data_IF_541779817858
#
_entry.id   IF_541779817858
#
_cell.length_a   1.000
_cell.length_b   1.000
_cell.length_c   1.000
_cell.angle_alpha   90.00
_cell.angle_beta   90.00
_cell.angle_gamma   90.00
#
_symmetry.space_group_name_H-M   'P 1'
#
loop_
_entity.id
_entity.type
_entity.pdbx_description
1 polymer ?
#
# COMPACT_ATOMS: atom_id res chain seq x y z
N UNK A 1 -16.37 32.76 -37.78
CA UNK A 1 -15.24 31.36 -38.81
C UNK A 1 -14.11 32.56 -38.96
N UNK A 2 -13.99 33.99 -39.24
CA UNK A 2 -12.55 34.77 -39.97
C UNK A 2 -12.24 35.08 -38.04
N UNK A 3 -13.46 35.39 -37.24
CA UNK A 3 -12.93 36.10 -35.97
C UNK A 3 -11.89 35.27 -35.09
N UNK A 4 -12.38 33.57 -35.66
CA UNK A 4 -12.04 32.80 -34.49
C UNK A 4 -10.50 31.66 -35.09
N UNK A 5 -10.21 32.79 -36.69
CA UNK A 5 -8.98 31.62 -37.54
C UNK A 5 -8.12 31.27 -36.90
N UNK A 6 -7.28 32.50 -36.21
CA UNK A 6 -6.62 32.25 -35.42
C UNK A 6 -6.17 31.22 -34.89
N UNK A 7 -7.71 30.75 -33.42
CA UNK A 7 -7.67 29.55 -33.29
C UNK A 7 -7.86 28.56 -33.25
N UNK A 8 -8.37 28.46 -34.50
CA UNK A 8 -8.57 27.31 -35.37
C UNK A 8 -7.06 26.89 -35.49
N UNK A 9 -6.08 27.61 -36.26
CA UNK A 9 -5.45 27.65 -37.11
C UNK A 9 -3.95 26.92 -36.20
N UNK A 10 -3.81 27.59 -34.57
CA UNK A 10 -3.31 27.32 -33.29
C UNK A 10 -2.91 26.10 -33.19
N UNK A 11 -3.22 24.86 -33.60
CA UNK A 11 -3.67 23.38 -33.42
C UNK A 11 -4.24 23.17 -31.66
N UNK A 12 -4.63 21.92 -32.10
CA UNK A 12 -5.42 21.67 -31.08
C UNK A 12 -6.48 20.67 -31.51
N UNK A 13 -7.19 19.91 -30.60
CA UNK A 13 -8.50 19.07 -30.91
C UNK A 13 -9.58 19.73 -31.48
N UNK A 14 -10.29 19.50 -31.92
CA UNK A 14 -11.38 20.60 -32.61
C UNK A 14 -12.91 19.58 -32.41
N UNK A 15 -13.79 19.66 -31.47
CA UNK A 15 -15.39 19.26 -31.20
C UNK A 15 -16.15 19.89 -32.20
N UNK A 16 -16.80 18.93 -32.72
CA UNK A 16 -18.07 20.17 -33.50
C UNK A 16 -19.11 19.73 -31.96
N UNK A 17 -20.44 20.83 -32.16
CA UNK A 17 -21.69 20.48 -31.18
C UNK A 17 -22.26 21.46 -32.37
N UNK A 18 -23.51 20.82 -32.27
CA UNK A 18 -24.84 20.91 -32.96
C UNK A 18 -26.14 20.99 -31.48
N UNK A 19 -26.96 21.95 -32.04
CA UNK A 19 -28.02 21.90 -31.08
C UNK A 19 -27.79 21.65 -29.40
N UNK A 20 -26.68 22.36 -28.98
CA UNK A 20 -26.28 21.67 -27.70
C UNK A 20 -25.80 20.42 -27.21
N UNK A 21 -25.41 20.06 -27.97
CA UNK A 21 -24.67 18.86 -28.15
C UNK A 21 -23.77 18.48 -28.18
N UNK A 22 -22.11 18.11 -28.01
CA UNK A 22 -21.37 16.96 -28.75
C UNK A 22 -21.53 16.02 -29.58
N UNK A 23 -20.94 16.51 -30.40
CA UNK A 23 -21.18 15.29 -32.05
C UNK A 23 -20.76 13.65 -31.52
N UNK A 24 -19.53 13.69 -30.50
CA UNK A 24 -19.31 12.12 -29.58
C UNK A 24 -20.41 12.19 -28.66
N UNK A 25 -20.88 12.70 -28.43
CA UNK A 25 -22.43 12.27 -27.64
C UNK A 25 -23.39 11.94 -27.92
N UNK A 26 -23.28 11.78 -29.47
CA UNK A 26 -24.57 11.51 -30.23
C UNK A 26 -24.48 9.66 -30.63
N UNK A 27 -25.40 9.15 -29.96
CA UNK A 27 -25.34 7.62 -30.03
C UNK A 27 -25.11 7.32 -31.61
N UNK A 28 -25.91 7.72 -32.79
CA UNK A 28 -26.00 7.88 -33.84
C UNK A 28 -24.53 8.01 -34.65
N UNK A 29 -24.43 8.89 -34.22
CA UNK A 29 -22.86 9.45 -34.56
C UNK A 29 -21.60 8.43 -34.54
N UNK A 30 -21.49 8.05 -33.06
CA UNK A 30 -20.66 7.17 -32.21
C UNK A 30 -21.00 5.78 -32.84
N UNK A 31 -22.16 5.20 -33.53
CA UNK A 31 -22.00 3.87 -33.92
C UNK A 31 -21.74 4.33 -35.35
N UNK A 32 -22.45 5.02 -36.05
CA UNK A 32 -21.38 5.25 -37.51
C UNK A 32 -20.18 5.34 -37.37
N UNK A 33 -19.87 5.97 -36.57
CA UNK A 33 -18.17 6.27 -36.72
C UNK A 33 -17.46 4.95 -36.20
N UNK A 34 -18.14 4.26 -35.31
CA UNK A 34 -17.87 2.67 -34.90
C UNK A 34 -17.58 1.47 -36.35
N UNK A 35 -18.84 1.63 -36.62
CA UNK A 35 -18.95 0.80 -38.14
C UNK A 35 -17.68 1.34 -39.15
N UNK A 36 -17.52 2.56 -39.17
CA UNK A 36 -16.38 3.10 -40.01
C UNK A 36 -15.33 2.51 -40.31
N UNK A 37 -14.57 2.83 -38.87
CA UNK A 37 -13.74 2.59 -37.79
C UNK A 37 -13.10 0.58 -38.24
N UNK A 38 -14.31 0.23 -37.66
CA UNK A 38 -14.32 -1.35 -38.50
C UNK A 38 -14.39 -2.09 -39.95
N UNK A 39 -14.72 -1.13 -40.87
CA UNK A 39 -14.72 -1.30 -42.12
C UNK A 39 -13.63 -0.73 -42.79
N UNK A 40 -12.77 -0.03 -42.59
CA UNK A 40 -11.46 0.44 -42.54
C UNK A 40 -10.26 -0.77 -41.99
N UNK A 41 -10.83 -1.35 -41.08
CA UNK A 41 -9.42 -1.79 -40.42
C UNK A 41 -9.31 -3.52 -40.66
N UNK A 42 -7.97 -3.36 -41.22
CA UNK A 42 -6.88 -4.01 -42.52
C UNK A 42 -5.77 -4.43 -41.42
N UNK A 43 -5.78 -6.05 -41.62
CA UNK A 43 -4.22 -6.59 -40.71
C UNK A 43 -4.71 -8.30 -40.40
N UNK A 44 -3.51 -8.37 -40.01
CA UNK A 44 -3.50 -10.21 -39.59
C UNK A 44 -5.14 -10.31 -38.37
N UNK A 45 -5.69 -11.33 -39.74
CA UNK A 45 -6.98 -11.29 -38.45
C UNK A 45 -6.23 -13.04 -37.51
N UNK A 46 -6.48 -12.83 -36.19
CA UNK A 46 -6.14 -13.71 -35.16
C UNK A 46 -7.59 -13.99 -34.09
N UNK A 47 -7.75 -14.98 -33.72
CA UNK A 47 -8.32 -15.17 -32.67
C UNK A 47 -7.60 -13.92 -31.42
N UNK A 48 -8.53 -13.12 -30.79
CA UNK A 48 -8.37 -12.24 -29.99
C UNK A 48 -8.21 -12.70 -28.56
N UNK A 49 -7.38 -12.30 -27.77
CA UNK A 49 -7.32 -12.71 -26.34
C UNK A 49 -7.78 -12.26 -25.60
N UNK A 50 -8.46 -11.27 -25.76
CA UNK A 50 -9.58 -10.39 -25.06
C UNK A 50 -11.17 -10.58 -25.33
N UNK A 51 -11.44 -10.82 -26.84
CA UNK A 51 -12.71 -11.19 -27.20
C UNK A 51 -13.35 -12.34 -27.47
N UNK A 52 -12.15 -13.24 -27.21
CA UNK A 52 -12.03 -15.04 -28.26
C UNK A 52 -12.76 -14.80 -29.50
N UNK A 53 -13.33 -13.28 -30.59
CA UNK A 53 -13.72 -13.30 -31.66
C UNK A 53 -11.91 -13.21 -32.26
N UNK A 54 -12.40 -13.46 -34.02
CA UNK A 54 -11.24 -13.42 -34.95
C UNK A 54 -11.86 -12.32 -35.42
N UNK A 55 -10.41 -11.42 -35.26
CA UNK A 55 -10.38 -9.84 -35.77
C UNK A 55 -9.18 -9.17 -35.90
N UNK A 56 -8.82 -7.98 -36.53
CA UNK A 56 -7.65 -7.82 -37.32
C UNK A 56 -7.19 -7.28 -35.55
N UNK A 57 -5.70 -7.85 -35.65
CA UNK A 57 -4.66 -7.57 -34.33
C UNK A 57 -4.15 -6.56 -34.44
N UNK A 58 -4.13 -5.80 -33.07
CA UNK A 58 -3.11 -4.50 -33.36
C UNK A 58 -1.37 -5.07 -33.35
N UNK A 59 -0.69 -4.60 -33.85
CA UNK A 59 0.99 -4.56 -34.04
C UNK A 59 1.34 -4.18 -33.08
N UNK A 60 1.34 -3.04 -32.74
CA UNK A 60 1.47 -1.95 -31.83
C UNK A 60 0.64 -1.42 -30.82
N UNK A 61 0.40 -1.69 -29.40
CA UNK A 61 -0.20 -0.93 -28.16
C UNK A 61 -0.16 0.23 -27.87
N UNK A 62 -0.60 0.76 -27.78
CA UNK A 62 -1.08 2.14 -27.32
C UNK A 62 0.10 2.24 -26.01
N UNK A 63 0.47 3.57 -25.62
CA UNK A 63 1.00 3.64 -24.39
C UNK A 63 0.09 4.35 -23.65
N UNK A 64 0.22 4.01 -22.53
CA UNK A 64 0.04 4.55 -20.94
C UNK A 64 0.79 5.47 -20.23
N UNK A 65 0.16 6.57 -19.66
CA UNK A 65 0.96 7.40 -19.21
C UNK A 65 0.32 7.63 -17.79
N UNK A 66 0.91 8.40 -16.86
CA UNK A 66 0.35 8.74 -15.71
C UNK A 66 0.60 7.70 -14.49
N UNK A 67 2.10 6.79 -14.96
CA UNK A 67 2.28 5.55 -13.77
C UNK A 67 3.86 6.53 -13.25
N UNK A 68 4.29 6.21 -12.15
CA UNK A 68 4.97 7.00 -11.19
C UNK A 68 6.05 6.38 -11.89
N UNK A 69 7.60 7.45 -11.95
CA UNK A 69 8.45 7.17 -12.40
C UNK A 69 8.55 6.25 -13.98
N UNK A 70 7.77 5.90 -14.55
CA UNK A 70 7.67 6.01 -15.80
C UNK A 70 8.13 6.93 -17.16
N UNK A 71 8.32 6.46 -18.00
CA UNK A 71 8.32 7.63 -18.94
C UNK A 71 7.43 8.81 -19.25
N UNK A 72 7.72 9.79 -19.43
CA UNK A 72 7.02 11.00 -19.94
C UNK A 72 6.55 10.72 -20.82
N UNK A 73 6.47 10.24 -22.05
CA UNK A 73 5.68 9.76 -23.56
C UNK A 73 4.88 8.86 -22.87
N UNK A 74 4.81 7.87 -21.94
CA UNK A 74 4.15 7.13 -21.55
C UNK A 74 5.28 5.50 -21.89
N UNK A 75 4.77 4.46 -20.86
CA UNK A 75 4.90 3.44 -21.21
C UNK A 75 4.09 2.19 -22.05
N UNK A 76 4.61 0.96 -21.80
CA UNK A 76 4.08 0.22 -23.00
C UNK A 76 3.68 -1.32 -22.24
N UNK A 77 2.03 -1.52 -21.77
CA UNK A 77 1.64 -2.57 -21.21
C UNK A 77 2.25 -4.17 -21.72
N UNK A 78 1.81 -3.93 -22.82
CA UNK A 78 2.10 -5.22 -24.06
C UNK A 78 3.04 -4.82 -24.93
N UNK A 79 3.83 -5.36 -25.09
CA UNK A 79 5.30 -5.15 -26.27
C UNK A 79 6.48 -5.94 -26.57
N UNK A 80 6.47 -6.26 -28.13
CA UNK A 80 7.88 -7.22 -28.25
C UNK A 80 8.20 -6.83 -29.36
N UNK A 81 9.49 -6.18 -28.65
CA UNK A 81 10.38 -5.49 -29.36
C UNK A 81 12.04 -6.46 -29.24
N UNK A 82 11.94 -7.22 -28.95
CA UNK A 82 13.00 -7.99 -28.88
C UNK A 82 12.87 -9.79 -29.21
N UNK A 83 13.67 -10.65 -29.97
CA UNK A 83 13.55 -11.53 -30.47
C UNK A 83 13.53 -12.51 -28.93
N UNK A 84 13.64 -12.11 -27.54
CA UNK A 84 13.48 -12.78 -26.38
C UNK A 84 12.45 -12.87 -25.93
N UNK A 85 11.49 -11.92 -26.64
CA UNK A 85 9.87 -12.15 -26.04
C UNK A 85 9.42 -12.55 -27.12
N UNK A 86 9.92 -13.12 -28.51
CA UNK A 86 8.95 -14.07 -29.46
C UNK A 86 9.02 -15.45 -28.96
N UNK A 87 7.75 -16.60 -29.71
CA UNK A 87 7.74 -17.58 -29.33
C UNK A 87 7.02 -17.82 -30.15
N UNK A 88 6.88 -19.36 -30.53
CA UNK A 88 5.94 -20.11 -31.18
C UNK A 88 6.20 -20.01 -32.61
N UNK A 89 7.54 -19.68 -33.17
CA UNK A 89 7.76 -19.25 -34.50
C UNK A 89 7.21 -17.80 -35.01
N UNK A 90 6.70 -16.99 -34.00
CA UNK A 90 6.67 -15.52 -34.41
C UNK A 90 7.73 -14.33 -34.70
N UNK A 91 8.57 -14.53 -34.71
CA UNK A 91 10.01 -14.07 -35.33
C UNK A 91 9.35 -12.60 -35.74
N UNK A 92 10.02 -11.57 -35.35
CA UNK A 92 9.39 -10.12 -36.04
C UNK A 92 7.95 -10.16 -35.97
N UNK A 93 7.62 -10.66 -35.22
CA UNK A 93 6.00 -10.70 -35.08
C UNK A 93 5.15 -9.56 -34.27
N UNK A 94 6.15 -8.60 -33.28
CA UNK A 94 5.60 -8.12 -32.34
C UNK A 94 4.24 -8.49 -31.49
N UNK A 95 3.13 -7.51 -31.66
CA UNK A 95 2.15 -8.00 -31.22
C UNK A 95 1.38 -9.27 -31.31
N UNK A 96 1.56 -9.95 -32.90
CA UNK A 96 0.72 -11.23 -33.16
C UNK A 96 1.21 -12.30 -31.95
N UNK A 97 2.50 -12.14 -31.68
CA UNK A 97 3.12 -12.87 -30.20
C UNK A 97 1.97 -12.88 -29.06
N UNK A 98 0.96 -11.85 -29.14
CA UNK A 98 0.03 -11.75 -27.77
C UNK A 98 -0.86 -11.04 -28.77
N UNK A 99 -2.38 -11.75 -29.27
CA UNK A 99 -2.53 -11.27 -30.22
C UNK A 99 -4.15 -10.97 -29.87
N UNK A 100 -4.07 -9.71 -29.67
CA UNK A 100 -5.41 -8.54 -28.98
C UNK A 100 -6.02 -7.67 -30.28
N UNK A 101 -7.08 -7.79 -30.23
CA UNK A 101 -7.63 -6.93 -31.52
C UNK A 101 -7.63 -5.90 -31.16
N UNK A 102 -7.30 -4.61 -32.73
CA UNK A 102 -7.40 -3.37 -32.25
C UNK A 102 -7.87 -2.18 -31.88
N UNK A 103 -9.56 -2.84 -31.55
CA UNK A 103 -10.68 -2.09 -30.92
C UNK A 103 -10.22 -2.53 -29.57
N UNK A 104 -10.41 -3.86 -28.98
CA UNK A 104 -9.66 -4.24 -27.41
C UNK A 104 -8.52 -3.72 -27.07
N UNK A 105 -6.93 -3.32 -28.06
CA UNK A 105 -6.48 -2.73 -27.92
C UNK A 105 -6.35 -0.69 -26.87
N UNK A 106 -6.95 -0.80 -28.25
CA UNK A 106 -7.08 1.16 -27.92
C UNK A 106 -8.69 1.03 -26.54
N UNK A 107 -8.91 0.47 -26.50
CA UNK A 107 -10.48 0.38 -25.29
C UNK A 107 -9.37 0.31 -24.12
N UNK A 108 -8.89 -0.75 -23.39
CA UNK A 108 -8.33 -0.94 -22.41
C UNK A 108 -7.28 0.18 -22.50
N UNK A 109 -6.11 0.77 -23.50
CA UNK A 109 -5.31 1.87 -23.09
C UNK A 109 -5.97 3.63 -22.82
N UNK A 110 -6.87 3.37 -23.84
CA UNK A 110 -7.87 4.59 -23.83
C UNK A 110 -8.10 4.90 -21.75
N UNK A 111 -9.19 3.48 -21.33
CA UNK A 111 -9.34 3.25 -20.10
C UNK A 111 -8.54 3.71 -18.84
N UNK A 112 -7.24 2.74 -19.42
CA UNK A 112 -6.51 3.07 -18.32
C UNK A 112 -5.62 4.63 -17.90
N UNK A 113 -5.59 5.04 -19.62
CA UNK A 113 -4.93 6.44 -19.18
C UNK A 113 -6.06 7.64 -18.47
N UNK A 114 -7.55 6.98 -18.58
CA UNK A 114 -8.61 8.12 -18.31
C UNK A 114 -8.22 7.84 -16.91
N UNK A 115 -8.45 6.73 -16.01
CA UNK A 115 -8.37 6.01 -14.77
C UNK A 115 -7.34 6.88 -14.56
N UNK A 116 -6.23 6.50 -14.78
CA UNK A 116 -4.75 7.51 -13.82
C UNK A 116 -4.80 8.84 -14.88
N UNK A 117 -5.29 9.70 -15.15
CA UNK A 117 -5.28 10.98 -15.40
C UNK A 117 -6.41 11.64 -14.15
N UNK A 118 -7.12 10.68 -13.94
CA UNK A 118 -8.21 10.85 -12.36
C UNK A 118 -7.44 10.95 -10.97
N UNK A 119 -7.13 11.49 -10.02
CA UNK A 119 -6.16 11.17 -8.95
C UNK A 119 -7.37 10.49 -7.95
N UNK A 120 -8.98 10.63 -8.05
CA UNK A 120 -9.66 9.52 -7.34
C UNK A 120 -9.40 8.36 -7.94
N UNK A 121 -9.15 7.94 -8.71
CA UNK A 121 -8.94 6.42 -9.02
C UNK A 121 -7.61 5.86 -9.31
N UNK A 122 -6.79 6.51 -8.23
CA UNK A 122 -5.18 6.32 -8.33
C UNK A 122 -4.35 6.67 -7.15
N UNK A 123 -4.11 5.67 -6.44
CA UNK A 123 -2.77 6.16 -5.30
C UNK A 123 -1.36 5.57 -5.69
N UNK A 124 -0.57 6.31 -4.99
CA UNK A 124 0.96 5.72 -5.14
C UNK A 124 1.42 5.32 -4.20
N UNK A 125 1.62 3.94 -3.90
CA UNK A 125 2.53 3.05 -3.07
C UNK A 125 3.72 3.24 -2.89
N UNK A 126 4.99 3.59 -2.88
CA UNK A 126 6.32 3.78 -2.99
C UNK A 126 6.58 3.67 -4.65
N UNK A 127 6.94 3.06 -5.85
CA UNK A 127 7.37 3.09 -7.07
C UNK A 127 5.77 2.23 -7.42
N UNK A 128 5.00 1.89 -6.78
CA UNK A 128 3.78 1.12 -7.42
C UNK A 128 2.29 2.42 -7.43
N UNK A 129 1.88 2.64 -8.54
CA UNK A 129 0.99 3.29 -8.71
C UNK A 129 -0.35 2.59 -9.18
N UNK A 130 -1.34 2.68 -8.09
CA UNK A 130 -2.45 1.97 -8.14
C UNK A 130 -3.73 2.48 -8.78
N UNK A 131 -4.47 1.57 -9.26
CA UNK A 131 -5.50 1.96 -10.37
C UNK A 131 -6.66 1.34 -9.61
N UNK A 132 -7.99 1.91 -9.09
CA UNK A 132 -8.98 1.37 -8.77
C UNK A 132 -10.48 1.85 -9.52
N UNK A 133 -11.26 1.00 -9.67
CA UNK A 133 -12.80 1.38 -10.13
C UNK A 133 -13.44 0.29 -9.85
N UNK A 134 -14.87 0.75 -9.30
CA UNK A 134 -16.27 -0.23 -9.37
C UNK A 134 -17.04 -0.28 -10.66
N UNK A 135 -17.75 -1.38 -10.81
CA UNK A 135 -18.70 -2.03 -11.40
C UNK A 135 -19.87 -0.37 -11.37
N UNK A 136 -19.70 0.89 -11.22
CA UNK A 136 -20.52 1.60 -10.81
C UNK A 136 -19.96 2.68 -11.18
N UNK A 137 -21.10 3.47 -11.27
CA UNK A 137 -20.88 5.23 -11.79
C UNK A 137 -21.12 5.82 -10.41
N UNK A 138 -21.47 5.22 -9.35
CA UNK A 138 -21.24 6.48 -7.88
C UNK A 138 -19.99 6.67 -7.43
N UNK A 139 -19.34 7.99 -7.94
CA UNK A 139 -18.21 7.96 -6.95
C UNK A 139 -17.67 7.39 -5.41
N UNK A 140 -18.89 7.28 -4.74
CA UNK A 140 -18.33 6.95 -3.34
C UNK A 140 -17.35 5.86 -2.74
N UNK A 141 -17.33 4.99 -3.98
CA UNK A 141 -16.79 3.75 -4.22
C UNK A 141 -15.34 4.36 -4.23
N UNK A 142 -15.14 5.33 -5.16
CA UNK A 142 -13.37 5.64 -5.12
C UNK A 142 -13.07 6.13 -3.93
N UNK A 143 -14.07 7.26 -3.05
CA UNK A 143 -13.66 8.12 -2.26
C UNK A 143 -13.58 7.17 -1.09
N UNK A 144 -14.05 6.30 -1.07
CA UNK A 144 -14.12 5.43 0.42
C UNK A 144 -12.74 4.67 0.24
N UNK A 145 -12.87 3.75 -1.16
CA UNK A 145 -11.34 3.31 -0.93
C UNK A 145 -10.17 3.82 -0.58
N UNK A 146 -9.75 4.95 -1.60
CA UNK A 146 -8.83 5.87 -1.19
C UNK A 146 -8.88 6.63 0.24
N UNK A 147 -9.62 7.28 1.01
CA UNK A 147 -10.20 7.32 2.24
C UNK A 147 -9.22 6.24 2.96
N UNK A 148 -9.72 4.72 2.83
CA UNK A 148 -9.54 3.80 3.46
C UNK A 148 -7.78 3.30 2.83
N UNK A 149 -7.22 3.51 2.01
CA UNK A 149 -5.89 3.27 1.78
C UNK A 149 -4.90 4.69 1.77
N UNK A 150 -5.35 5.62 2.10
CA UNK A 150 -4.69 6.02 2.58
C UNK A 150 -4.96 7.40 3.57
N UNK A 151 -4.71 6.90 4.85
CA UNK A 151 -5.52 7.66 5.95
C UNK A 151 -4.76 9.37 6.22
N UNK A 152 -5.18 10.13 6.35
CA UNK A 152 -4.62 11.53 6.24
C UNK A 152 -5.65 12.05 7.56
N UNK A 153 -4.90 13.60 7.89
CA UNK A 153 -5.27 14.01 9.39
C UNK A 153 -6.97 14.44 8.84
N UNK A 154 -7.05 14.71 7.96
CA UNK A 154 -8.32 15.29 7.10
C UNK A 154 -9.24 14.21 7.35
N UNK A 155 -9.25 13.19 7.32
CA UNK A 155 -10.49 11.83 6.74
C UNK A 155 -10.14 10.94 7.54
N UNK A 156 -8.98 10.82 8.86
CA UNK A 156 -8.76 9.82 9.73
C UNK A 156 -10.41 9.95 10.45
N UNK A 157 -11.20 10.77 10.87
CA UNK A 157 -12.42 10.34 11.56
C UNK A 157 -13.84 10.20 10.63
N UNK A 158 -13.50 10.45 9.22
CA UNK A 158 -14.33 9.52 8.20
C UNK A 158 -13.89 7.84 8.26
N UNK A 159 -12.80 7.87 8.32
CA UNK A 159 -12.10 5.94 7.88
C UNK A 159 -12.82 5.21 9.30
N UNK A 160 -12.45 6.58 10.57
CA UNK A 160 -13.11 5.42 11.61
C UNK A 160 -14.57 5.40 11.95
N UNK A 161 -15.52 5.94 11.07
CA UNK A 161 -16.58 5.79 11.00
C UNK A 161 -16.97 4.72 10.11
N UNK A 162 -16.11 4.78 8.87
CA UNK A 162 -16.01 3.91 7.71
C UNK A 162 -16.07 1.60 8.67
N UNK A 163 -14.77 2.43 9.42
CA UNK A 163 -14.02 0.29 9.83
C UNK A 163 -15.54 0.35 10.77
N UNK A 164 -15.47 1.06 11.85
CA UNK A 164 -17.04 0.85 12.85
C UNK A 164 -18.57 0.30 11.75
N UNK A 165 -18.53 1.05 10.97
CA UNK A 165 -19.66 0.45 10.61
C UNK A 165 -19.55 -1.55 9.83
N UNK A 166 -18.14 -0.94 9.02
CA UNK A 166 -17.69 -2.76 8.55
C UNK A 166 -17.53 -3.31 9.13
N UNK A 167 -17.09 -3.21 11.02
CA UNK A 167 -16.98 -4.03 12.03
C UNK A 167 -18.40 -4.96 12.22
N UNK A 168 -19.25 -4.14 12.15
CA UNK A 168 -20.99 -4.21 12.57
C UNK A 168 -21.71 -5.01 11.38
N UNK A 169 -21.42 -5.53 10.26
CA UNK A 169 -21.32 -5.71 9.17
C UNK A 169 -22.18 -4.39 7.99
N UNK A 170 -22.69 -3.29 8.51
CA UNK A 170 -23.40 -2.28 8.39
C UNK A 170 -22.78 -1.61 6.73
N UNK A 171 -23.41 -1.44 5.53
CA UNK A 171 -22.62 -0.32 4.77
C UNK A 171 -21.74 0.86 5.05
N UNK A 172 -20.76 0.82 4.28
CA UNK A 172 -19.98 2.05 4.56
C UNK A 172 -21.19 3.35 4.31
N UNK A 173 -21.53 3.58 3.26
CA UNK A 173 -22.63 4.70 3.20
C UNK A 173 -23.72 4.14 2.64
N UNK A 174 -24.73 5.19 2.50
CA UNK A 174 -26.06 4.81 2.36
C UNK A 174 -25.61 5.05 0.66
N UNK A 175 -26.90 4.03 -0.18
CA UNK A 175 -26.17 4.13 -1.85
C UNK A 175 -25.23 3.39 -2.13
N UNK A 176 -24.46 3.00 -1.33
CA UNK A 176 -23.23 2.05 -1.28
C UNK A 176 -23.22 0.77 -1.51
N UNK A 177 -23.61 -0.08 -2.47
CA UNK A 177 -23.89 -1.72 -2.29
C UNK A 177 -22.38 -2.02 -2.09
N UNK A 178 -22.28 -3.04 -1.15
CA UNK A 178 -21.04 -3.67 -0.51
C UNK A 178 -20.69 -4.77 -1.72
N UNK A 179 -21.60 -5.37 -2.62
CA UNK A 179 -21.20 -6.32 -3.22
C UNK A 179 -20.99 -6.13 -4.87
N UNK A 180 -20.67 -4.74 -4.90
CA UNK A 180 -20.75 -3.87 -6.30
C UNK A 180 -19.32 -4.68 -6.48
N UNK A 181 -18.97 -5.38 -7.62
CA UNK A 181 -17.68 -5.58 -8.35
C UNK A 181 -16.70 -4.66 -8.36
N UNK A 182 -15.63 -4.59 -7.61
CA UNK A 182 -14.52 -3.26 -7.36
C UNK A 182 -13.12 -3.90 -8.46
N UNK A 183 -12.49 -3.35 -8.88
CA UNK A 183 -11.13 -3.62 -9.23
C UNK A 183 -9.88 -3.07 -8.63
N UNK A 184 -8.78 -3.22 -8.65
CA UNK A 184 -7.77 -2.97 -8.06
C UNK A 184 -6.12 -3.34 -9.18
N UNK A 185 -5.68 -2.36 -9.61
CA UNK A 185 -4.46 -3.03 -10.28
C UNK A 185 -3.21 -2.19 -9.84
N UNK A 186 -2.31 -2.91 -9.72
CA UNK A 186 -1.14 -2.25 -9.37
C UNK A 186 -0.21 -2.28 -10.49
N UNK A 187 0.39 -0.95 -10.82
CA UNK A 187 1.24 -0.85 -11.78
C UNK A 187 2.69 -0.57 -11.61
N UNK A 188 3.55 -0.94 -12.17
CA UNK A 188 5.13 0.00 -11.58
C UNK A 188 6.41 0.38 -12.92
N UNK A 189 6.74 0.89 -12.88
CA UNK A 189 7.73 1.02 -13.98
C UNK A 189 8.89 -0.21 -14.44
N UNK A 190 9.12 -0.60 -15.29
CA UNK A 190 10.15 -1.32 -15.64
C UNK A 190 10.68 -0.78 -16.91
N UNK A 191 11.62 0.09 -17.38
CA UNK A 191 12.60 0.75 -18.15
C UNK A 191 11.24 1.29 -18.86
N UNK A 192 11.34 0.64 -20.55
CA UNK A 192 10.22 1.16 -21.31
C UNK A 192 8.97 0.52 -21.42
N UNK A 193 8.64 -0.29 -20.35
CA UNK A 193 7.14 -1.10 -20.13
C UNK A 193 6.75 -0.47 -18.71
N UNK A 194 5.83 -1.38 -18.35
CA UNK A 194 5.08 -1.49 -16.61
C UNK A 194 5.00 -2.67 -16.85
N UNK A 195 5.10 -3.26 -15.27
CA UNK A 195 5.15 -4.07 -14.70
C UNK A 195 3.73 -4.32 -13.97
N UNK A 196 3.02 -5.27 -14.22
CA UNK A 196 1.77 -5.70 -13.48
C UNK A 196 2.18 -5.99 -12.10
N UNK A 197 2.51 -5.45 -11.23
CA UNK A 197 2.73 -5.43 -9.77
C UNK A 197 1.54 -6.57 -8.97
N UNK A 198 -0.51 -6.58 -9.18
CA UNK A 198 -1.03 -7.48 -8.64
C UNK A 198 -2.15 -6.77 -9.64
N UNK A 199 -3.25 -7.19 -9.31
CA UNK A 199 -4.38 -7.15 -10.36
C UNK A 199 -5.30 -8.25 -9.20
N UNK A 200 -6.30 -7.36 -8.94
CA UNK A 200 -7.45 -8.40 -7.69
C UNK A 200 -8.61 -7.59 -7.90
N UNK A 201 -9.46 -8.56 -8.23
CA UNK A 201 -11.03 -8.81 -8.15
C UNK A 201 -12.15 -9.10 -7.04
N UNK A 202 -12.92 -8.51 -6.29
CA UNK A 202 -13.31 -8.99 -5.38
C UNK A 202 -14.79 -7.51 -5.03
N UNK A 203 -15.57 -8.44 -4.02
CA UNK A 203 -16.92 -7.31 -3.71
C UNK A 203 -16.22 -6.42 -2.95
N UNK A 204 -16.70 -4.67 -3.59
CA UNK A 204 -16.32 -3.79 -2.60
C UNK A 204 -16.13 -3.55 -1.18
N UNK A 205 -16.98 -4.79 -0.76
CA UNK A 205 -17.23 -4.69 0.95
C UNK A 205 -16.10 -6.04 1.36
N UNK A 206 -15.78 -6.72 0.60
CA UNK A 206 -14.58 -7.79 0.66
C UNK A 206 -13.10 -6.80 1.38
N UNK A 207 -12.74 -6.01 0.22
CA UNK A 207 -11.99 -5.38 0.38
C UNK A 207 -11.95 -4.39 1.30
N UNK A 208 -13.12 -3.90 2.21
CA UNK A 208 -13.17 -3.12 2.99
C UNK A 208 -12.82 -3.65 4.62
N UNK A 209 -13.33 -5.00 3.97
CA UNK A 209 -13.56 -6.08 5.59
C UNK A 209 -12.07 -5.99 5.64
N UNK A 210 -10.72 -6.76 4.77
CA UNK A 210 -9.61 -7.07 4.66
C UNK A 210 -8.95 -5.59 5.33
N UNK A 211 -9.28 -4.38 4.52
CA UNK A 211 -8.53 -3.41 5.17
C UNK A 211 -8.81 -2.87 6.71
N UNK A 212 -10.00 -3.18 7.26
CA UNK A 212 -10.45 -3.45 8.41
C UNK A 212 -9.63 -4.14 9.32
N UNK A 213 -9.85 -5.56 8.69
CA UNK A 213 -8.93 -6.73 9.60
C UNK A 213 -6.97 -6.04 9.97
N UNK A 214 -6.67 -5.13 8.51
CA UNK A 214 -5.25 -4.87 8.81
C UNK A 214 -4.56 -3.84 9.49
N UNK A 215 -6.16 -2.75 9.88
CA UNK A 215 -5.89 -1.67 10.45
C UNK A 215 -6.36 -2.49 12.21
N UNK A 216 -7.20 -3.23 12.36
CA UNK A 216 -7.38 -3.91 13.51
C UNK A 216 -6.27 -4.93 14.19
N UNK A 217 -5.55 -5.26 12.90
CA UNK A 217 -4.05 -6.56 13.54
C UNK A 217 -2.63 -5.68 13.75
N UNK A 218 -2.87 -4.55 13.26
CA UNK A 218 -1.92 -3.33 13.36
C UNK A 218 -2.25 -2.42 14.21
N UNK A 219 -3.27 -2.62 15.74
CA UNK A 219 -3.80 -1.51 16.49
C UNK A 219 -2.81 -1.59 17.77
N UNK A 220 -2.08 -0.95 18.02
CA UNK A 220 -1.37 -1.00 19.10
C UNK A 220 -1.95 0.48 20.03
N UNK A 221 -1.67 0.50 21.39
CA UNK A 221 -2.07 1.83 22.12
C UNK A 221 -1.28 2.54 21.95
N UNK A 222 -1.48 4.14 21.91
CA UNK A 222 -0.42 5.60 21.37
C UNK A 222 -0.80 6.50 22.01
N UNK A 223 0.36 7.45 21.32
CA UNK A 223 0.01 8.49 22.67
C UNK A 223 -1.47 9.56 21.90
N UNK A 224 -1.97 10.08 22.85
CA UNK A 224 -3.55 10.86 22.39
C UNK A 224 -3.46 11.88 21.47
N UNK A 225 -2.19 12.65 20.66
CA UNK A 225 -1.74 13.41 19.80
C UNK A 225 -1.04 12.44 18.22
N UNK A 226 -1.42 11.00 18.44
CA UNK A 226 -1.17 10.18 17.16
C UNK A 226 -2.27 10.06 16.38
N UNK A 227 -2.20 10.09 15.25
CA UNK A 227 -3.26 9.65 14.32
C UNK A 227 -3.82 7.65 14.68
N UNK A 228 -5.20 7.53 14.81
CA UNK A 228 -5.49 6.44 14.69
C UNK A 228 -4.77 5.38 13.82
N UNK A 229 -4.98 5.46 12.39
CA UNK A 229 -4.41 4.58 11.67
C UNK A 229 -3.41 4.97 10.77
N UNK A 230 -2.35 4.12 10.60
CA UNK A 230 -1.12 4.54 9.95
C UNK A 230 -1.19 3.82 8.39
N UNK A 231 -1.32 5.02 7.30
CA UNK A 231 -1.34 4.31 5.85
C UNK A 231 0.28 3.23 5.77
N UNK A 232 -0.71 2.72 4.31
CA UNK A 232 0.31 1.66 3.92
C UNK A 232 1.84 2.22 3.34
N UNK A 233 1.48 3.69 3.28
CA UNK A 233 3.09 4.16 2.57
C UNK A 233 4.18 4.10 3.87
N UNK A 234 3.44 5.25 5.17
CA UNK A 234 3.80 5.20 6.48
C UNK A 234 5.03 4.32 6.98
N UNK A 235 4.31 2.95 7.10
CA UNK A 235 4.50 1.57 7.41
C UNK A 235 5.44 0.99 6.74
N UNK A 236 5.38 1.25 5.27
CA UNK A 236 6.77 0.95 4.64
C UNK A 236 8.01 1.36 4.82
N UNK A 237 7.70 3.16 5.05
CA UNK A 237 9.29 3.90 5.57
C UNK A 237 9.40 3.62 6.70
N UNK A 238 9.02 2.91 7.87
CA UNK A 238 9.86 2.24 8.93
C UNK A 238 10.43 1.05 8.60
N UNK A 239 10.84 0.48 7.42
CA UNK A 239 11.25 -0.62 6.51
C UNK A 239 12.63 -0.28 6.31
N UNK A 240 12.81 1.77 5.98
CA UNK A 240 13.92 2.53 5.53
C UNK A 240 14.60 3.17 6.08
N UNK A 241 15.79 2.40 5.53
CA UNK A 241 16.90 3.48 7.28
C UNK A 241 16.66 5.48 7.18
N UNK A 242 16.59 6.01 8.14
CA UNK A 242 16.07 7.15 8.40
C UNK A 242 16.71 8.20 7.82
N UNK A 243 18.54 7.75 7.23
CA UNK A 243 19.57 8.48 6.78
C UNK A 243 19.26 8.63 5.33
N UNK A 244 18.64 7.19 4.46
CA UNK A 244 18.77 7.73 3.30
C UNK A 244 18.00 8.23 2.32
N UNK A 245 18.58 8.91 1.51
CA UNK A 245 17.84 10.21 0.66
C UNK A 245 16.69 9.93 -0.09
N UNK A 246 16.44 8.42 -0.37
CA UNK A 246 15.27 7.91 -1.32
C UNK A 246 14.82 6.94 0.12
N UNK A 247 13.53 7.24 0.90
CA UNK A 247 12.36 7.06 1.48
C UNK A 247 11.59 6.22 1.24
N UNK A 248 11.00 5.86 -0.17
CA UNK A 248 10.19 4.72 -0.79
C UNK A 248 10.23 4.02 -0.29
N UNK A 249 11.02 3.30 0.17
CA UNK A 249 11.32 1.63 0.28
C UNK A 249 11.46 0.89 -0.63
N UNK A 250 11.24 -0.64 -0.77
CA UNK A 250 11.48 -1.44 -1.51
C UNK A 250 10.56 -1.75 -2.19
N UNK A 251 10.78 -1.63 -3.61
CA UNK A 251 9.60 -1.81 -4.70
C UNK A 251 8.99 -3.21 -4.64
N UNK A 252 9.30 -4.40 -4.47
CA UNK A 252 8.92 -6.25 -4.71
C UNK A 252 8.26 -5.38 -2.99
N UNK A 253 8.16 -5.01 -1.92
CA UNK A 253 7.72 -5.26 -0.73
C UNK A 253 6.29 -4.87 -1.24
N UNK A 254 6.62 -3.32 -1.02
CA UNK A 254 5.00 -2.66 -1.84
C UNK A 254 3.62 -3.31 -1.97
N UNK A 255 4.34 -4.20 -3.25
CA UNK A 255 3.43 -4.91 -3.73
C UNK A 255 2.96 -5.73 -3.00
N UNK A 256 4.01 -6.50 -2.38
CA UNK A 256 3.38 -7.86 -1.47
C UNK A 256 2.44 -7.51 -0.49
N UNK A 257 3.03 -6.24 0.52
CA UNK A 257 2.20 -5.92 1.20
C UNK A 257 0.66 -5.19 1.01
N UNK A 258 0.86 -4.83 0.10
CA UNK A 258 -0.57 -4.38 -0.80
C UNK A 258 -1.64 -5.80 -0.67
N UNK A 259 -0.93 -6.49 -1.45
CA UNK A 259 -2.06 -7.90 -1.46
C UNK A 259 -2.29 -8.11 -0.45
N UNK A 260 -1.22 -8.13 0.50
CA UNK A 260 -1.90 -8.91 1.49
C UNK A 260 -2.59 -8.10 2.51
N UNK A 261 -2.38 -6.49 2.54
CA UNK A 261 -3.53 -5.96 3.53
C UNK A 261 -5.07 -6.09 2.43
N UNK A 262 -5.30 -6.16 0.94
CA UNK A 262 -6.40 -5.77 0.47
C UNK A 262 -7.17 -7.53 0.48
N UNK A 263 -6.07 -9.02 0.31
CA UNK A 263 -6.78 -10.14 0.46
C UNK A 263 -6.46 -10.90 2.03
N UNK A 264 -6.34 -9.79 3.13
CA UNK A 264 -6.26 -10.74 4.30
C UNK A 264 -4.80 -11.54 4.35
N UNK A 265 -4.47 -12.42 3.70
CA UNK A 265 -3.47 -12.55 3.70
C UNK A 265 -2.36 -12.73 4.57
N UNK A 266 -1.43 -13.58 4.76
CA UNK A 266 -0.30 -13.40 5.80
C UNK A 266 0.15 -12.48 5.19
N UNK A 267 1.48 -11.52 5.97
CA UNK A 267 2.09 -10.54 5.87
C UNK A 267 3.43 -10.93 5.23
N UNK A 268 4.31 -10.65 4.22
CA UNK A 268 5.70 -10.97 3.58
C UNK A 268 6.93 -11.02 4.53
N UNK A 269 7.36 -12.32 4.81
CA UNK A 269 8.66 -12.54 5.54
C UNK A 269 9.68 -11.52 5.58
N UNK A 270 9.68 -10.53 4.52
CA UNK A 270 10.33 -9.43 3.98
C UNK A 270 10.14 -8.55 4.58
N UNK A 271 8.91 -8.11 5.15
CA UNK A 271 8.30 -7.01 5.75
C UNK A 271 8.97 -7.33 7.21
N UNK A 272 8.85 -7.96 7.96
CA UNK A 272 9.20 -8.57 9.17
C UNK A 272 10.77 -8.50 9.30
N UNK A 273 11.75 -8.82 8.63
CA UNK A 273 12.74 -9.36 8.44
C UNK A 273 13.42 -7.50 8.00
N UNK A 274 12.90 -7.05 7.05
CA UNK A 274 13.02 -5.43 6.69
C UNK A 274 13.30 -4.99 8.43
N UNK A 275 12.12 -4.72 9.06
CA UNK A 275 11.88 -3.93 10.40
C UNK A 275 12.93 -4.48 11.46
N UNK A 276 12.73 -5.60 11.53
CA UNK A 276 14.37 -6.19 12.66
C UNK A 276 15.64 -5.70 11.88
N UNK A 277 15.61 -5.85 10.94
CA UNK A 277 17.09 -5.08 10.83
C UNK A 277 16.93 -3.98 10.84
N UNK A 278 16.18 -2.85 10.71
CA UNK A 278 16.12 -1.43 10.83
C UNK A 278 16.21 -1.45 12.95
N UNK A 279 15.53 -2.21 13.31
CA UNK A 279 15.26 -2.26 14.99
C UNK A 279 16.79 -2.97 15.53
N UNK A 280 17.90 -3.29 14.69
CA UNK A 280 19.17 -3.64 15.24
C UNK A 280 20.24 -2.92 14.83
N UNK A 281 19.94 -2.09 13.50
CA UNK A 281 21.00 -1.39 12.85
C UNK A 281 20.70 0.23 13.69
N UNK A 282 19.86 0.42 14.46
CA UNK A 282 19.90 1.67 14.48
C UNK A 282 19.97 2.13 15.87
N UNK A 283 19.97 3.37 16.25
CA UNK A 283 19.99 3.96 17.60
C UNK A 283 19.01 5.10 18.21
N UNK A 284 19.00 5.37 19.45
CA UNK A 284 18.05 6.71 19.67
C UNK A 284 18.66 7.21 19.46
N UNK A 285 18.33 8.43 18.39
CA UNK A 285 19.01 9.89 18.20
C UNK A 285 17.71 10.80 18.30
N UNK A 286 17.59 11.81 20.43
CA UNK A 286 16.75 12.68 20.03
C UNK A 286 17.20 14.00 18.81
N UNK A 287 18.23 14.11 18.64
CA UNK A 287 18.50 15.57 17.60
C UNK A 287 17.99 15.19 16.54
N UNK A 288 18.20 13.77 15.49
CA UNK A 288 17.67 13.69 14.31
C UNK A 288 15.83 13.05 14.60
N UNK A 289 15.63 13.04 15.93
CA UNK A 289 14.11 12.17 15.77
C UNK A 289 14.34 10.64 15.16
N UNK A 290 15.27 10.49 15.31
CA UNK A 290 15.66 8.74 14.92
C UNK A 290 15.15 7.86 16.67
N UNK A 291 13.92 7.20 16.35
CA UNK A 291 13.63 5.92 17.17
C UNK A 291 13.90 4.38 16.57
N UNK A 292 14.85 4.04 17.64
CA UNK A 292 14.66 2.11 17.06
C UNK A 292 13.54 1.25 17.41
N UNK A 293 13.06 2.02 18.01
CA UNK A 293 11.52 1.16 18.21
C UNK A 293 10.11 1.92 18.38
N UNK A 294 9.66 2.06 16.82
CA UNK A 294 8.71 3.11 16.79
C UNK A 294 7.35 2.89 17.17
N UNK A 295 6.22 3.22 16.50
CA UNK A 295 4.85 2.47 17.02
C UNK A 295 4.26 1.51 15.86
N UNK A 296 5.50 2.31 14.04
CA UNK A 296 4.94 1.63 13.30
C UNK A 296 6.06 0.75 13.03
N UNK A 297 6.73 0.05 13.91
CA UNK A 297 7.97 -1.58 14.18
C UNK A 297 7.14 -1.92 14.45
N UNK A 298 6.68 -1.41 15.75
CA UNK A 298 5.42 -2.41 16.87
C UNK A 298 4.33 -2.82 16.36
N UNK A 299 3.72 -2.27 15.30
CA UNK A 299 2.98 -2.64 14.93
C UNK A 299 2.56 -3.65 13.47
N UNK A 300 3.42 -3.45 12.93
CA UNK A 300 4.20 -4.53 11.67
C UNK A 300 4.62 -5.88 12.07
N UNK A 301 5.17 -5.63 13.63
CA UNK A 301 5.74 -6.85 14.11
C UNK A 301 4.20 -7.61 14.88
N UNK A 302 3.76 -7.11 15.43
CA UNK A 302 2.14 -7.23 15.89
C UNK A 302 1.36 -7.74 14.54
N UNK A 303 1.00 -7.21 13.76
CA UNK A 303 0.13 -7.46 12.86
C UNK A 303 0.52 -9.06 11.67
N UNK A 304 2.18 -9.24 11.17
CA UNK A 304 2.89 -9.94 10.55
C UNK A 304 2.49 -10.98 11.85
N UNK A 305 2.80 -11.45 13.63
CA UNK A 305 2.55 -12.78 13.76
C UNK A 305 1.17 -12.51 14.07
N UNK A 306 0.02 -12.07 13.98
CA UNK A 306 -1.72 -11.91 14.41
C UNK A 306 -1.82 -12.73 13.01
N UNK A 307 -1.20 -12.35 11.90
CA UNK A 307 -1.51 -13.52 10.96
C UNK A 307 -1.33 -14.71 10.69
N UNK A 308 0.35 -14.60 10.97
CA UNK A 308 1.36 -15.70 10.76
C UNK A 308 0.38 -16.94 11.92
N UNK A 309 -0.21 -16.61 12.80
CA UNK A 309 -0.37 -17.32 14.26
C UNK A 309 -1.79 -17.10 14.40
N UNK A 310 -2.86 -17.06 13.46
CA UNK A 310 -3.91 -16.75 13.51
C UNK A 310 -4.68 -18.13 14.30
N UNK A 311 -5.32 -18.13 15.78
CA UNK A 311 -6.47 -19.41 16.04
C UNK A 311 -5.14 -19.72 17.20
N UNK A 312 -4.35 -19.37 17.10
CA UNK A 312 -3.27 -20.11 18.65
C UNK A 312 -3.45 -18.67 19.66
N UNK A 313 -3.98 -19.85 20.73
CA UNK A 313 -4.33 -18.94 22.23
C UNK A 313 -3.35 -18.35 22.34
N UNK A 314 -1.79 -19.15 22.54
CA UNK A 314 -0.50 -18.56 23.07
C UNK A 314 -0.67 -16.40 22.32
N UNK A 315 -0.27 -16.53 21.27
CA UNK A 315 -0.21 -15.39 20.54
C UNK A 315 -1.10 -14.07 20.70
N UNK A 316 -3.00 -14.68 20.83
CA UNK A 316 -3.62 -14.01 21.25
C UNK A 316 -3.86 -13.38 22.76
N UNK A 317 -2.65 -14.19 23.58
CA UNK A 317 -2.47 -13.46 25.08
C UNK A 317 -1.92 -12.51 25.36
N UNK A 318 -0.19 -12.29 24.62
CA UNK A 318 0.58 -11.37 24.54
C UNK A 318 0.23 -9.93 22.89
N UNK A 319 -0.79 -10.48 22.08
CA UNK A 319 -0.69 -9.52 20.81
C UNK A 319 -1.82 -8.71 20.92
N UNK A 320 -1.90 -8.33 22.48
CA UNK A 320 -3.44 -7.16 22.63
C UNK A 320 -2.70 -5.52 21.96
N UNK A 321 -3.96 -4.93 22.08
CA UNK A 321 -3.65 -3.47 21.90
C UNK A 321 -2.79 -3.01 23.21
N UNK A 322 -3.05 -3.09 24.03
CA UNK A 322 -1.85 -2.52 25.10
C UNK A 322 -1.90 -3.79 26.23
N UNK A 323 -0.59 -3.79 26.89
CA UNK A 323 -0.37 -4.30 27.89
C UNK A 323 -1.24 -5.22 28.73
N UNK A 324 -1.00 -6.84 28.47
CA UNK A 324 -1.32 -7.64 29.55
C UNK A 324 -0.67 -7.66 30.67
N UNK A 325 -0.67 -6.85 31.39
CA UNK A 325 -0.21 -7.51 32.62
C UNK A 325 -0.45 -9.07 33.54
N UNK A 326 -0.98 -9.77 33.02
CA UNK A 326 -1.54 -10.52 33.80
C UNK A 326 -1.17 -11.88 32.74
N UNK A 327 -0.07 -11.58 32.27
CA UNK A 327 0.47 -12.67 30.66
C UNK A 327 1.58 -13.54 31.49
N UNK A 328 1.67 -14.87 31.55
CA UNK A 328 2.55 -15.53 31.81
C UNK A 328 3.72 -15.96 30.85
N UNK A 329 3.67 -15.48 29.91
CA UNK A 329 4.72 -15.90 28.59
C UNK A 329 5.68 -15.29 28.81
N UNK A 330 6.45 -16.25 29.07
CA UNK A 330 7.96 -15.84 29.59
C UNK A 330 9.05 -14.59 29.12
N UNK A 331 8.64 -14.78 27.46
CA UNK A 331 9.40 -14.00 27.03
C UNK A 331 8.78 -12.88 26.75
N UNK A 332 7.51 -12.80 26.86
CA UNK A 332 6.46 -11.10 27.05
C UNK A 332 6.44 -10.35 28.14
N UNK A 333 7.19 -11.49 29.45
CA UNK A 333 7.65 -10.93 30.85
C UNK A 333 8.90 -10.20 30.79
N UNK A 334 9.84 -10.77 30.13
CA UNK A 334 10.98 -10.52 29.98
C UNK A 334 11.28 -9.18 29.00
N UNK A 335 10.50 -9.29 28.24
CA UNK A 335 9.89 -8.04 27.44
C UNK A 335 9.69 -6.49 28.14
N UNK A 336 8.89 -6.64 28.78
CA UNK A 336 8.27 -5.95 29.62
C UNK A 336 8.64 -5.22 31.06
N UNK A 337 9.69 -6.42 31.92
CA UNK A 337 11.04 -6.01 32.24
C UNK A 337 11.97 -5.59 31.77
N UNK A 338 12.55 -5.60 30.58
CA UNK A 338 13.36 -5.20 30.00
C UNK A 338 13.14 -3.61 29.53
N UNK A 339 11.55 -3.01 29.57
CA UNK A 339 11.27 -1.84 29.33
C UNK A 339 11.01 -1.13 30.80
N UNK A 340 11.25 -1.62 31.81
CA UNK A 340 11.21 -1.34 33.03
C UNK A 340 12.08 -0.94 33.59
N UNK A 341 13.65 -1.50 33.29
CA UNK A 341 14.97 -1.60 33.30
C UNK A 341 15.16 -0.42 32.29
N UNK A 342 14.90 -0.24 31.44
CA UNK A 342 15.21 0.87 30.54
C UNK A 342 14.56 2.26 30.94
N UNK A 343 13.41 2.23 31.26
CA UNK A 343 12.43 3.68 31.98
C UNK A 343 13.46 3.57 33.52
N UNK A 344 13.89 2.86 34.00
CA UNK A 344 14.50 3.22 35.44
C UNK A 344 15.92 3.89 35.23
N UNK A 345 16.43 3.29 34.12
CA UNK A 345 17.45 4.37 33.90
C UNK A 345 17.62 5.75 33.47
N UNK A 346 16.71 5.74 32.34
CA UNK A 346 16.46 7.11 31.64
C UNK A 346 15.51 8.03 32.96
N UNK A 347 15.27 7.82 34.12
CA UNK A 347 14.62 8.62 35.29
C UNK A 347 15.83 8.38 36.12
N UNK A 348 17.16 7.97 36.23
CA UNK A 348 18.22 7.95 36.79
C UNK A 348 19.14 8.84 36.20
N UNK A 349 19.20 8.94 34.79
CA UNK A 349 20.14 10.10 34.06
C UNK A 349 19.38 10.45 32.88
N UNK A 350 18.76 11.19 33.15
CA UNK A 350 17.40 11.34 31.53
C UNK A 350 18.31 12.23 30.28
N UNK A 351 20.05 12.57 30.94
CA UNK A 351 20.53 12.99 29.49
C UNK A 351 21.70 11.82 29.14
N UNK A 352 21.19 10.64 29.29
CA UNK A 352 22.34 9.52 29.02
C UNK A 352 22.45 9.76 27.44
N UNK A 353 23.41 9.35 26.63
CA UNK A 353 23.57 9.36 25.46
C UNK A 353 23.27 8.04 24.80
N UNK A 354 24.00 6.81 25.90
CA UNK A 354 23.23 5.30 25.14
C UNK A 354 22.95 4.64 26.31
N UNK A 355 21.56 3.88 26.37
CA UNK A 355 20.67 3.27 27.34
C UNK A 355 20.82 1.66 26.59
N UNK A 356 20.28 0.99 28.09
CA UNK A 356 19.86 -0.21 27.99
C UNK A 356 19.87 -0.82 26.75
N UNK A 357 18.81 -0.70 25.80
CA UNK A 357 18.21 -0.71 24.90
C UNK A 357 19.82 -0.65 23.74
N UNK A 358 19.84 0.35 23.62
CA UNK A 358 21.31 0.65 22.47
C UNK A 358 22.41 -0.86 22.56
N UNK A 359 22.58 -0.92 24.36
CA UNK A 359 23.58 -1.88 24.38
C UNK A 359 23.67 -3.37 24.31
N UNK A 360 21.94 -3.76 24.92
CA UNK A 360 21.80 -5.05 25.04
C UNK A 360 20.85 -5.72 24.66
N UNK A 361 19.83 -4.53 23.74
CA UNK A 361 18.67 -5.27 23.24
C UNK A 361 18.88 -6.12 22.37
N UNK A 362 19.52 -6.52 21.39
CA UNK A 362 20.09 -7.56 20.70
C UNK A 362 20.36 -8.91 21.28
N UNK A 363 20.88 -8.84 22.36
CA UNK A 363 22.04 -9.82 22.95
C UNK A 363 20.71 -10.15 24.21
N UNK A 364 19.55 -9.24 24.80
CA UNK A 364 18.57 -9.90 25.57
C UNK A 364 17.73 -10.63 24.93
N UNK A 365 17.15 -10.37 23.61
CA UNK A 365 16.38 -11.18 22.77
C UNK A 365 17.51 -12.10 22.18
N UNK A 366 18.37 -12.77 21.92
CA UNK A 366 18.65 -13.89 21.55
C UNK A 366 19.40 -14.68 22.74
N UNK A 367 20.17 -14.24 24.28
CA UNK A 367 20.32 -15.11 25.33
C UNK A 367 20.09 -14.43 26.26
N UNK A 368 18.40 -14.29 26.78
CA UNK A 368 17.85 -13.63 27.62
C UNK A 368 18.88 -14.18 29.58
N UNK A 369 19.13 -15.46 29.23
CA UNK A 369 19.75 -16.11 30.52
C UNK A 369 20.70 -15.16 31.22
N UNK A 370 21.46 -15.21 29.81
CA UNK A 370 22.81 -14.48 30.45
C UNK A 370 22.83 -12.94 30.43
N UNK A 371 21.83 -12.25 30.17
CA UNK A 371 21.98 -10.81 30.02
C UNK A 371 21.16 -10.54 31.16
N UNK A 372 19.90 -10.69 31.49
CA UNK A 372 18.83 -10.52 32.62
C UNK A 372 19.32 -10.35 34.15
N UNK A 373 20.08 -11.27 34.31
CA UNK A 373 20.90 -10.79 35.44
C UNK A 373 22.16 -10.08 36.01
N UNK A 374 23.09 -9.35 34.87
CA UNK A 374 23.37 -8.10 34.61
C UNK A 374 22.72 -6.99 34.58
N UNK A 375 21.76 -6.85 33.95
CA UNK A 375 20.75 -5.45 33.79
C UNK A 375 20.13 -5.36 34.70
N UNK A 376 19.24 -6.96 35.99
CA UNK A 376 19.30 -6.16 37.32
C UNK A 376 20.19 -5.82 37.97
N UNK A 377 21.38 -6.34 37.69
CA UNK A 377 22.66 -5.48 38.79
C UNK A 377 22.53 -4.73 38.30
N UNK A 378 22.34 -4.02 37.39
CA UNK A 378 22.55 -2.44 36.85
C UNK A 378 21.47 -1.65 37.15
N UNK A 379 19.94 -2.46 37.44
CA UNK A 379 18.98 -1.58 38.06
C UNK A 379 18.92 -1.07 39.44
N UNK A 380 19.81 -2.12 40.08
CA UNK A 380 19.78 -1.06 41.78
C UNK A 380 20.63 -0.12 41.34
N UNK A 381 21.51 0.10 40.86
CA UNK A 381 22.28 1.56 40.82
C UNK A 381 21.17 2.78 40.45
N UNK A 382 20.73 2.62 38.73
CA UNK A 382 19.94 3.24 38.63
C UNK A 382 18.68 3.53 39.91
N UNK A 383 18.26 2.67 40.29
CA UNK A 383 16.88 2.80 41.17
C UNK A 383 17.36 3.40 42.62
N UNK A 384 18.51 3.35 43.20
CA UNK A 384 18.97 4.21 44.33
C UNK A 384 19.20 5.78 44.03
N UNK A 385 19.16 6.02 42.55
CA UNK A 385 19.63 7.28 42.27
C UNK A 385 18.54 8.08 41.89
N UNK A 386 17.11 7.57 41.57
CA UNK A 386 16.09 7.96 41.18
C UNK A 386 15.59 9.11 42.72
N UNK A 387 15.26 10.17 42.45
CA UNK A 387 14.56 11.01 43.43
C UNK A 387 12.91 10.73 44.09
N UNK A 388 12.06 10.47 42.46
CA UNK A 388 11.21 10.26 43.02
C UNK A 388 10.55 8.95 43.99
N UNK A 389 9.89 9.01 44.95
CA UNK A 389 10.00 8.25 45.60
C UNK A 389 8.46 7.34 45.06
N UNK A 390 7.45 7.80 44.75
CA UNK A 390 6.18 7.25 43.91
C UNK A 390 6.77 6.44 43.11
N UNK A 391 7.77 6.36 42.19
CA UNK A 391 8.22 6.20 41.10
C UNK A 391 9.26 4.98 41.44
N UNK A 392 10.31 5.62 42.52
CA UNK A 392 10.97 3.99 43.10
C UNK A 392 10.28 3.03 43.56
N UNK A 393 9.11 3.24 44.44
CA UNK A 393 8.58 2.19 44.92
C UNK A 393 7.98 1.74 44.08
N UNK A 394 7.26 2.13 42.89
CA UNK A 394 6.66 1.59 41.37
C UNK A 394 8.00 0.45 40.81
N UNK A 395 8.74 0.71 41.01
CA UNK A 395 9.83 -0.08 40.41
C UNK A 395 10.32 -1.10 40.88
N UNK A 396 10.83 -1.05 42.21
CA UNK A 396 11.13 -2.31 43.15
C UNK A 396 9.83 -3.47 43.40
N UNK A 397 8.30 -2.58 42.77
CA UNK A 397 7.32 -3.82 43.34
C UNK A 397 7.50 -4.28 41.60
N UNK A 398 7.79 -3.79 40.93
CA UNK A 398 7.83 -4.90 39.44
C UNK A 398 8.52 -6.11 39.77
#
# INVERSE_FOLDING_TARGET
>A
VKDHLAGLTAGGNLIFQADDQYAQGIPALREAWEAYCAAQEQGVELPCLVTGARQPIAILHGKIRGVKDAQSVGANLVSFNSSAYESYGRDKAQGLNAPVGKYAAFAYVTALNALLANSEHRLIISDTTVVFWAESANPDFQILFNAAMNPKEDNQKMLCAILEKISRGLPPKEGVNPETPFYILGLAPNAARLSVRFFLQDSFGNFLKHIQQHYSDMEIEKAPYEFPYLSPYWLLRETVNPNAKDKSGSHLLSGAVMRSILTGAPYPQALMNAVMLRIHAEQDDSERHIKKITRGRAAIIKGYLIRRHRGEEEYKEVLQVSINEESKNKAYVLGRLFAILEKAQLEAYPNINTTIKDRYFTSACATPGSVFPTLIKLSRHHIRVIKDIKLKLSLIHI
#
